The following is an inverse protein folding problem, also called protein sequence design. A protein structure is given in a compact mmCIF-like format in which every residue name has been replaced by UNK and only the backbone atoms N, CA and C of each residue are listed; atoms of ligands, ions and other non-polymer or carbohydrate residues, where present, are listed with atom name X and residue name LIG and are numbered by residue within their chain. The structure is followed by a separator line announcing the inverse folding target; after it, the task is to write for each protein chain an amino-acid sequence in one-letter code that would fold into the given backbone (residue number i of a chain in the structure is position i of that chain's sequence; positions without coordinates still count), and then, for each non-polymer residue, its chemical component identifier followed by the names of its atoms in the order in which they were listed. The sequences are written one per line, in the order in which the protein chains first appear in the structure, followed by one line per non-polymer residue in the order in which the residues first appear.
data_IF_456755365617
#
_entry.id   IF_456755365617
#
_cell.length_a   1.000
_cell.length_b   1.000
_cell.length_c   1.000
_cell.angle_alpha   90.00
_cell.angle_beta   90.00
_cell.angle_gamma   90.00
#
_symmetry.space_group_name_H-M   'P 1'
#
loop_
_entity.id
_entity.type
_entity.pdbx_description
1 polymer ?
#
# COMPACT_ATOMS: atom_id res chain seq x y z
N UNK A 1 25.52 -42.85 5.70
CA UNK A 1 25.39 -41.68 5.17
C UNK A 1 24.43 -40.81 6.13
N UNK A 2 25.18 -39.42 6.08
CA UNK A 2 24.73 -38.66 6.85
C UNK A 2 23.72 -37.42 6.04
N UNK A 3 22.72 -37.62 6.45
CA UNK A 3 21.40 -37.60 5.94
C UNK A 3 21.20 -35.77 6.65
N UNK A 4 20.98 -35.17 6.03
CA UNK A 4 20.91 -33.84 6.57
C UNK A 4 19.43 -33.67 6.68
N UNK A 5 19.58 -33.71 8.04
CA UNK A 5 18.12 -33.49 8.65
C UNK A 5 16.93 -32.34 7.92
N UNK A 6 15.95 -32.39 7.43
CA UNK A 6 15.28 -31.66 6.86
C UNK A 6 14.93 -30.51 7.88
N UNK A 7 15.32 -29.50 7.58
CA UNK A 7 15.34 -27.90 8.66
C UNK A 7 13.93 -27.61 7.92
N UNK A 8 12.75 -27.31 8.57
CA UNK A 8 11.76 -26.31 8.16
C UNK A 8 11.86 -25.09 9.14
N UNK A 9 11.66 -23.76 9.01
CA UNK A 9 11.90 -22.96 9.18
C UNK A 9 10.48 -21.96 8.66
N UNK A 10 9.56 -21.21 9.85
CA UNK A 10 8.61 -20.73 9.58
C UNK A 10 8.75 -19.14 9.98
N UNK A 11 8.63 -18.10 9.39
CA UNK A 11 8.72 -16.50 10.28
C UNK A 11 7.45 -16.21 9.62
N UNK A 12 6.59 -15.31 10.96
CA UNK A 12 5.22 -14.44 11.00
C UNK A 12 6.04 -13.52 11.38
N UNK A 13 5.22 -11.77 10.57
CA UNK A 13 5.90 -10.81 11.13
C UNK A 13 3.91 -10.21 10.82
N UNK A 14 3.95 -9.24 12.27
CA UNK A 14 2.60 -8.52 11.99
C UNK A 14 2.84 -6.86 11.89
N UNK A 15 2.90 -6.11 11.51
CA UNK A 15 3.45 -4.93 11.26
C UNK A 15 2.00 -3.73 11.34
N UNK A 16 2.23 -2.56 12.17
CA UNK A 16 1.20 -1.64 12.13
C UNK A 16 1.91 -0.22 11.34
N UNK A 17 1.20 -0.25 10.40
CA UNK A 17 1.77 1.32 9.60
C UNK A 17 1.05 2.34 10.00
N UNK A 18 1.34 3.56 10.65
CA UNK A 18 0.88 4.98 10.71
C UNK A 18 0.73 6.04 9.43
N UNK A 19 -0.04 6.30 8.62
CA UNK A 19 0.84 7.31 8.22
C UNK A 19 1.09 8.42 8.80
N UNK A 20 1.85 9.73 8.39
CA UNK A 20 2.50 10.43 8.94
C UNK A 20 3.25 11.58 8.18
N UNK A 21 3.31 13.13 8.71
CA UNK A 21 3.94 13.72 7.81
C UNK A 21 2.71 14.64 7.02
N UNK A 22 1.52 14.15 7.55
CA UNK A 22 0.04 15.23 7.46
C UNK A 22 -0.19 16.36 8.04
N UNK A 23 -0.13 17.65 8.06
CA UNK A 23 -0.63 18.93 8.82
C UNK A 23 -2.08 18.77 9.29
N UNK A 24 -1.94 18.64 10.65
CA UNK A 24 -3.40 18.84 11.35
C UNK A 24 -3.90 19.95 10.73
N UNK A 25 -4.93 20.34 10.11
CA UNK A 25 -6.21 21.45 10.13
C UNK A 25 -6.65 22.01 11.35
N UNK A 26 -6.95 23.24 11.08
CA UNK A 26 -7.59 24.32 11.96
C UNK A 26 -9.21 24.06 12.04
N UNK A 27 -9.98 23.90 13.43
CA UNK A 27 -11.29 24.10 13.50
C UNK A 27 -11.92 25.29 11.47
N UNK A 28 -13.01 24.96 11.71
CA UNK A 28 -13.44 26.23 10.77
C UNK A 28 -13.22 27.67 11.30
N UNK A 29 -14.27 27.80 12.06
CA UNK A 29 -13.93 29.03 12.49
C UNK A 29 -12.54 29.53 12.90
N UNK A 30 -11.30 29.17 13.34
CA UNK A 30 -9.77 29.35 12.80
C UNK A 30 -9.50 29.31 11.94
N UNK A 31 -9.62 28.50 10.36
CA UNK A 31 -9.43 28.53 9.43
C UNK A 31 -10.45 30.51 8.58
N UNK A 32 -11.80 30.23 8.99
CA UNK A 32 -12.06 31.80 8.58
C UNK A 32 -11.57 32.98 8.91
N UNK A 33 -11.03 32.67 10.37
CA UNK A 33 -10.27 33.51 10.82
C UNK A 33 -9.27 34.11 10.41
N UNK A 34 -8.10 33.06 10.34
CA UNK A 34 -6.59 33.50 9.87
C UNK A 34 -6.94 33.85 8.47
N UNK A 35 -8.30 33.42 7.20
CA UNK A 35 -8.43 33.68 6.14
C UNK A 35 -9.07 35.08 5.75
N UNK A 36 -9.74 35.67 7.23
CA UNK A 36 -10.38 37.41 7.02
C UNK A 36 -9.19 38.45 7.67
N UNK A 37 -8.11 37.81 8.39
CA UNK A 37 -6.95 38.11 9.36
C UNK A 37 -6.33 38.66 7.65
N UNK A 38 -5.52 37.80 6.99
CA UNK A 38 -5.06 37.29 5.61
C UNK A 38 -5.21 38.53 4.86
N UNK A 39 -6.82 38.62 4.12
CA UNK A 39 -7.09 39.35 3.49
C UNK A 39 -7.28 40.52 3.83
N UNK A 40 -7.17 40.92 5.27
CA UNK A 40 -7.28 42.56 5.45
C UNK A 40 -6.28 43.00 5.92
N UNK A 41 -5.06 42.50 5.63
CA UNK A 41 -3.57 42.59 5.51
C UNK A 41 -2.96 42.91 4.22
N UNK A 42 -3.89 42.87 3.15
CA UNK A 42 -3.35 43.23 2.07
C UNK A 42 -2.74 44.31 1.47
N UNK A 43 -2.33 45.18 1.05
CA UNK A 43 -1.55 45.76 0.56
C UNK A 43 -2.32 47.00 -0.18
N UNK A 44 -3.20 46.06 -1.16
CA UNK A 44 -4.29 47.12 -1.74
C UNK A 44 -5.52 47.17 -1.65
N UNK A 45 -5.73 47.39 -0.17
CA UNK A 45 -7.31 47.66 0.67
C UNK A 45 -7.63 45.71 0.90
N UNK A 46 -7.87 45.80 2.44
CA UNK A 46 -8.49 44.88 2.94
C UNK A 46 -10.16 44.35 2.86
N UNK A 47 -10.49 43.20 2.23
CA UNK A 47 -11.57 42.76 2.39
C UNK A 47 -12.00 41.47 3.56
N UNK A 48 -13.03 41.44 3.83
CA UNK A 48 -13.47 40.07 4.72
C UNK A 48 -14.10 38.83 3.23
N UNK A 49 -13.46 37.80 3.69
CA UNK A 49 -13.61 36.84 2.82
C UNK A 49 -14.85 35.93 3.60
N UNK A 50 -14.93 36.03 4.99
CA UNK A 50 -16.24 35.20 5.28
C UNK A 50 -16.76 36.21 6.14
N UNK A 51 -18.21 36.35 5.95
CA UNK A 51 -19.25 37.29 7.06
C UNK A 51 -19.76 36.78 8.60
N UNK A 52 -19.80 37.74 9.14
CA UNK A 52 -19.68 37.08 10.92
C UNK A 52 -20.76 36.06 10.73
N UNK A 53 -22.64 36.09 9.97
CA UNK A 53 -23.58 35.18 9.79
C UNK A 53 -22.94 33.78 9.20
N UNK A 54 -21.95 33.47 8.86
CA UNK A 54 -21.22 31.93 8.53
C UNK A 54 -20.23 31.81 9.54
N UNK A 55 -19.92 32.74 10.72
CA UNK A 55 -19.23 32.63 12.21
C UNK A 55 -20.16 31.63 12.60
N UNK A 56 -21.64 32.93 12.89
CA UNK A 56 -22.70 32.43 13.77
C UNK A 56 -23.47 31.23 13.36
N UNK A 57 -23.66 30.87 12.31
CA UNK A 57 -23.29 29.30 11.67
C UNK A 57 -23.06 28.29 12.56
N UNK A 58 -21.42 28.37 12.56
CA UNK A 58 -21.07 27.27 13.32
C UNK A 58 -20.78 27.03 14.85
N UNK A 59 -21.67 28.82 15.14
CA UNK A 59 -21.38 28.61 17.06
C UNK A 59 -22.55 28.66 17.15
N UNK A 60 -23.58 28.47 16.61
CA UNK A 60 -24.78 28.03 16.64
C UNK A 60 -25.34 26.01 16.77
N UNK A 61 -23.93 26.25 15.76
CA UNK A 61 -24.46 24.58 15.53
C UNK A 61 -24.97 24.25 14.09
N UNK A 62 -25.34 25.28 13.35
CA UNK A 62 -26.39 25.29 12.06
C UNK A 62 -25.18 24.17 11.00
N UNK A 63 -23.72 24.64 10.98
CA UNK A 63 -22.36 24.12 10.50
C UNK A 63 -21.57 23.29 11.48
N UNK A 64 -20.70 22.38 11.28
CA UNK A 64 -20.15 21.78 11.71
C UNK A 64 -18.34 21.30 11.07
N UNK A 65 -17.56 21.99 11.84
CA UNK A 65 -16.48 21.53 11.24
C UNK A 65 -15.95 20.14 10.59
N UNK A 66 -15.64 20.56 9.21
CA UNK A 66 -15.39 19.07 9.14
C UNK A 66 -13.76 18.27 9.18
N UNK A 67 -13.12 17.84 9.75
CA UNK A 67 -11.86 17.16 10.11
C UNK A 67 -11.63 15.90 9.19
N UNK A 68 -11.27 16.24 7.82
CA UNK A 68 -11.02 15.73 6.64
C UNK A 68 -9.87 14.54 7.43
N UNK A 69 -9.35 14.36 7.83
CA UNK A 69 -7.62 13.52 7.81
C UNK A 69 -8.75 11.89 8.14
N UNK A 70 -9.56 12.05 9.58
CA UNK A 70 -9.93 10.45 9.71
C UNK A 70 -11.01 10.34 9.15
N UNK A 71 -11.52 10.85 7.88
CA UNK A 71 -12.41 10.65 7.11
C UNK A 71 -11.30 9.65 5.56
N UNK A 72 -10.16 10.65 5.20
CA UNK A 72 -9.63 10.11 4.23
C UNK A 72 -8.71 9.29 4.09
N UNK A 73 -7.69 8.82 5.81
CA UNK A 73 -6.77 8.08 5.82
C UNK A 73 -7.18 7.57 6.94
N UNK A 74 -6.82 5.98 7.16
CA UNK A 74 -6.88 5.09 8.59
C UNK A 74 -6.21 5.55 9.42
N UNK A 75 -6.54 5.30 10.31
CA UNK A 75 -5.43 5.90 11.74
C UNK A 75 -3.96 4.52 11.27
N UNK A 76 -4.13 3.42 11.11
CA UNK A 76 -3.23 2.44 10.84
C UNK A 76 -3.59 1.56 9.24
N UNK A 77 -2.56 1.23 8.79
CA UNK A 77 -2.83 -0.16 7.92
C UNK A 77 -1.92 -1.12 8.46
N UNK A 78 -2.30 -2.75 8.64
CA UNK A 78 -1.30 -3.28 8.92
C UNK A 78 -0.91 -4.10 7.73
N UNK A 79 0.39 -4.79 7.86
CA UNK A 79 0.77 -5.34 7.31
C UNK A 79 1.25 -6.85 7.80
N UNK A 80 0.84 -7.82 6.75
CA UNK A 80 1.60 -9.14 7.59
C UNK A 80 2.32 -10.10 6.26
N UNK A 81 3.50 -10.50 7.01
CA UNK A 81 4.43 -11.35 6.36
C UNK A 81 4.52 -12.54 6.43
N UNK A 82 4.68 -13.85 6.08
CA UNK A 82 5.18 -15.07 6.12
C UNK A 82 5.46 -15.66 5.64
N UNK A 83 6.62 -16.48 5.94
CA UNK A 83 7.69 -17.20 4.91
C UNK A 83 7.87 -18.24 5.77
N UNK A 84 8.20 -19.58 4.79
CA UNK A 84 8.33 -20.72 5.02
C UNK A 84 9.13 -21.05 4.10
N UNK A 85 10.19 -21.91 4.71
CA UNK A 85 11.43 -22.48 3.74
C UNK A 85 11.61 -23.81 4.82
N UNK A 86 12.17 -24.86 3.43
CA UNK A 86 12.81 -25.83 4.11
C UNK A 86 13.90 -25.89 3.10
N UNK A 87 14.91 -26.59 3.99
CA UNK A 87 16.04 -26.78 3.38
C UNK A 87 16.35 -28.65 4.16
N UNK A 88 17.14 -28.92 3.34
CA UNK A 88 17.44 -30.38 3.67
C UNK A 88 18.21 -31.42 2.55
N UNK A 89 18.83 -32.52 2.76
CA UNK A 89 19.46 -33.30 1.80
C UNK A 89 19.86 -34.33 2.28
N UNK A 90 20.72 -35.08 1.10
CA UNK A 90 21.32 -36.31 1.64
C UNK A 90 22.81 -36.43 0.45
N UNK A 91 23.67 -37.67 1.02
CA UNK A 91 24.61 -37.67 -0.45
C UNK A 91 24.59 -37.04 -1.59
N UNK A 92 23.28 -37.06 -2.06
CA UNK A 92 23.19 -37.26 -3.33
C UNK A 92 22.12 -36.01 -3.70
N UNK A 93 21.34 -35.76 -2.86
CA UNK A 93 20.63 -34.53 -3.48
C UNK A 93 20.63 -33.38 -2.27
N UNK A 94 20.65 -32.04 -2.42
CA UNK A 94 20.38 -31.06 -1.62
C UNK A 94 19.47 -30.34 -2.10
N UNK A 95 18.55 -29.32 -1.28
CA UNK A 95 17.57 -28.82 -1.91
C UNK A 95 17.63 -27.47 -1.05
N UNK A 96 16.95 -26.56 -1.29
CA UNK A 96 16.06 -25.30 -0.75
C UNK A 96 15.10 -25.17 -1.53
N UNK A 97 13.75 -24.62 -0.55
CA UNK A 97 12.68 -24.34 -1.40
C UNK A 97 11.99 -23.58 0.06
N UNK A 98 12.17 -22.40 -0.79
CA UNK A 98 11.24 -21.27 0.28
C UNK A 98 10.24 -20.79 0.02
N UNK A 99 8.93 -20.09 0.55
CA UNK A 99 7.49 -19.61 -0.04
C UNK A 99 7.42 -18.43 0.96
N UNK A 100 7.30 -17.15 0.12
CA UNK A 100 6.78 -15.89 1.39
C UNK A 100 5.59 -15.50 0.53
N UNK A 101 4.62 -14.76 1.41
CA UNK A 101 3.50 -13.95 1.33
C UNK A 101 3.86 -12.91 1.82
N UNK A 102 3.03 -11.64 1.59
CA UNK A 102 2.93 -10.34 2.05
C UNK A 102 1.81 -9.77 1.51
N UNK A 103 1.24 -9.51 3.20
CA UNK A 103 -0.17 -8.59 2.34
C UNK A 103 0.03 -7.07 3.44
N UNK A 104 -0.37 -6.31 2.91
CA UNK A 104 -0.20 -5.07 2.92
C UNK A 104 -1.53 -4.01 2.40
N UNK A 105 -2.23 -3.67 3.97
CA UNK A 105 -3.84 -2.90 3.60
C UNK A 105 -3.06 -1.52 3.28
N UNK A 106 -3.83 -0.77 2.95
CA UNK A 106 -4.09 0.44 1.72
C UNK A 106 -4.72 1.75 3.32
N UNK A 107 -3.35 2.49 3.42
CA UNK A 107 -3.61 3.25 4.38
C UNK A 107 -4.51 4.49 3.98
N UNK A 108 -5.45 4.58 2.45
CA UNK A 108 -6.70 5.17 3.03
C UNK A 108 -7.91 4.91 3.82
N UNK A 109 -9.00 5.67 3.99
CA UNK A 109 -9.90 5.11 5.22
C UNK A 109 -11.15 3.57 4.25
N UNK A 110 -10.83 3.87 3.16
CA UNK A 110 -11.49 2.55 1.97
C UNK A 110 -10.99 1.56 2.47
N UNK A 111 -9.21 1.46 2.83
CA UNK A 111 -8.47 0.44 2.57
C UNK A 111 -8.22 -0.04 1.37
N UNK A 112 -8.41 0.75 0.21
CA UNK A 112 -7.85 1.21 -0.78
C UNK A 112 -6.32 1.13 -1.20
N UNK A 113 -5.82 0.75 -2.55
CA UNK A 113 -4.17 0.83 -2.20
C UNK A 113 -3.85 -0.45 -1.58
N UNK A 114 -4.79 -1.25 -1.70
CA UNK A 114 -3.81 -2.80 -0.62
C UNK A 114 -3.08 -3.53 -1.86
N UNK A 115 -1.69 -3.99 -1.34
CA UNK A 115 -0.70 -5.07 -1.77
C UNK A 115 -0.57 -6.26 -1.47
N UNK A 116 -0.69 -7.21 -2.76
CA UNK A 116 -0.15 -8.47 -2.15
C UNK A 116 0.89 -9.35 -3.02
N UNK A 117 2.04 -9.97 -2.72
CA UNK A 117 2.82 -10.05 -3.46
C UNK A 117 3.46 -12.54 -2.71
N UNK A 118 3.37 -12.71 -3.61
CA UNK A 118 3.71 -14.49 -3.22
C UNK A 118 5.20 -14.38 -3.45
N UNK A 119 6.34 -15.10 -2.91
CA UNK A 119 7.31 -15.02 -3.78
C UNK A 119 7.66 -16.52 -3.52
N UNK A 120 8.11 -17.85 -4.92
CA UNK A 120 8.61 -18.72 -4.80
C UNK A 120 9.90 -19.27 -4.93
N UNK A 121 10.81 -19.44 -4.28
CA UNK A 121 12.73 -19.39 -4.64
C UNK A 121 12.46 -21.23 -4.24
N UNK A 122 13.19 -22.05 -5.31
CA UNK A 122 13.64 -23.62 -5.20
C UNK A 122 15.16 -23.53 -5.97
N UNK A 123 15.75 -23.76 -5.18
CA UNK A 123 17.43 -24.47 -5.64
C UNK A 123 17.59 -25.99 -5.21
N UNK A 124 17.76 -26.68 -6.64
CA UNK A 124 17.70 -27.77 -6.31
C UNK A 124 19.16 -28.37 -7.10
N UNK A 125 19.76 -29.47 -6.55
CA UNK A 125 21.32 -29.83 -6.70
C UNK A 125 20.59 -31.41 -6.54
N UNK A 126 21.31 -32.16 -7.58
CA UNK A 126 20.86 -33.82 -7.52
C UNK A 126 21.85 -34.27 -8.51
N UNK A 127 23.05 -35.30 -7.61
CA UNK A 127 23.79 -36.18 -8.48
C UNK A 127 23.29 -37.58 -8.63
N UNK A 128 22.72 -37.36 -10.25
CA UNK A 128 22.17 -38.41 -11.05
C UNK A 128 22.61 -39.70 -10.55
N UNK A 129 24.34 -39.54 -11.13
CA UNK A 129 25.20 -40.25 -11.13
C UNK A 129 26.02 -40.33 -10.37
N UNK A 130 27.27 -40.66 -10.31
CA UNK A 130 28.67 -40.52 -9.51
C UNK A 130 29.40 -39.76 -10.37
N UNK A 131 28.86 -39.12 -11.70
CA UNK A 131 29.14 -37.99 -12.98
C UNK A 131 28.72 -37.23 -13.20
N UNK A 132 27.35 -37.30 -13.33
CA UNK A 132 25.96 -36.60 -13.46
C UNK A 132 25.74 -36.10 -12.35
N UNK A 133 25.89 -34.07 -12.36
CA UNK A 133 24.85 -33.66 -11.54
C UNK A 133 23.96 -32.89 -12.52
N UNK A 134 22.77 -32.88 -11.57
CA UNK A 134 21.96 -31.91 -12.23
C UNK A 134 21.30 -30.35 -11.24
N UNK A 135 21.45 -29.05 -11.65
CA UNK A 135 20.99 -28.15 -10.97
C UNK A 135 19.78 -27.68 -11.47
N UNK A 136 18.81 -26.99 -10.24
CA UNK A 136 17.93 -26.21 -10.95
C UNK A 136 17.53 -25.06 -9.83
N UNK A 137 17.60 -23.91 -10.83
CA UNK A 137 17.21 -22.76 -9.65
C UNK A 137 15.64 -22.35 -10.82
N UNK A 138 14.81 -21.87 -9.55
CA UNK A 138 13.36 -21.27 -9.89
C UNK A 138 13.67 -19.94 -8.97
N UNK A 139 12.76 -19.00 -9.66
CA UNK A 139 12.55 -17.80 -8.75
C UNK A 139 10.92 -17.71 -9.26
N UNK A 140 9.99 -17.07 -8.62
CA UNK A 140 8.58 -16.80 -9.13
C UNK A 140 8.06 -15.78 -8.03
N UNK A 141 7.84 -14.67 -8.47
CA UNK A 141 7.62 -13.29 -8.11
C UNK A 141 5.98 -13.25 -8.83
N UNK A 142 5.01 -13.04 -7.80
CA UNK A 142 3.25 -12.84 -8.16
C UNK A 142 3.03 -11.49 -7.30
N UNK A 143 2.45 -10.52 -8.19
CA UNK A 143 2.21 -9.68 -7.11
C UNK A 143 0.94 -8.75 -7.54
N UNK A 144 0.15 -8.69 -6.61
CA UNK A 144 -1.27 -7.85 -6.86
C UNK A 144 -1.46 -6.70 -6.41
N UNK A 145 -2.09 -5.46 -7.04
CA UNK A 145 -2.26 -4.10 -6.48
C UNK A 145 -3.61 -3.92 -6.59
N UNK A 146 -4.41 -3.44 -6.03
CA UNK A 146 -5.85 -3.10 -6.37
C UNK A 146 -6.07 -1.63 -5.98
N UNK A 147 -6.34 -0.66 -6.66
CA UNK A 147 -6.24 0.70 -6.37
C UNK A 147 -7.95 1.16 -7.17
N UNK A 148 -8.19 2.49 -6.55
CA UNK A 148 -9.50 3.26 -7.01
C UNK A 148 -8.93 3.79 -8.34
N UNK A 149 -9.78 3.89 -8.92
CA UNK A 149 -9.66 4.30 -10.82
C UNK A 149 -8.60 5.65 -10.33
N UNK A 150 -9.65 6.44 -9.49
CA UNK A 150 -8.30 7.65 -9.18
C UNK A 150 -7.23 7.11 -8.89
N UNK A 151 -6.24 8.37 -9.75
CA UNK A 151 -4.45 8.40 -8.97
C UNK A 151 -4.62 8.84 -7.26
N UNK A 152 -3.83 8.16 -6.65
CA UNK A 152 -3.51 8.69 -5.33
C UNK A 152 -3.07 10.27 -5.15
N UNK A 153 -2.40 10.89 -5.93
CA UNK A 153 -2.41 12.26 -6.14
C UNK A 153 -3.40 13.13 -6.05
N UNK A 154 -4.80 12.44 -6.83
CA UNK A 154 -5.50 12.97 -7.10
C UNK A 154 -6.34 12.91 -5.25
N UNK A 155 -6.35 12.21 -5.05
CA UNK A 155 -6.83 12.00 -3.53
C UNK A 155 -6.05 12.79 -2.86
N UNK A 156 -5.03 12.61 -2.38
CA UNK A 156 -4.23 13.60 -1.34
C UNK A 156 -4.30 15.09 -1.88
N UNK A 157 -4.41 15.49 -2.84
CA UNK A 157 -4.39 16.94 -3.40
C UNK A 157 -5.93 17.12 -3.44
N UNK A 158 -6.84 16.46 -3.39
CA UNK A 158 -8.14 16.86 -3.14
C UNK A 158 -8.36 16.97 -1.54
N UNK A 159 -7.48 16.38 -0.67
CA UNK A 159 -7.66 16.23 0.47
C UNK A 159 -6.72 17.85 1.29
N UNK A 160 -5.49 18.16 0.63
CA UNK A 160 -5.22 19.35 1.23
C UNK A 160 -5.88 20.51 0.52
N UNK A 161 -6.56 20.29 -0.68
CA UNK A 161 -7.95 21.85 -1.31
C UNK A 161 -9.23 21.52 0.05
N UNK A 162 -9.14 20.22 0.27
CA UNK A 162 -10.26 20.74 1.38
C UNK A 162 -10.20 21.74 2.83
N UNK A 163 -11.16 22.81 2.52
CA UNK A 163 -11.10 23.37 4.06
C UNK A 163 -12.20 23.16 5.19
N UNK A 164 -11.60 23.29 6.22
CA UNK A 164 -12.25 22.30 7.98
C UNK A 164 -14.29 23.06 7.32
N UNK A 165 -14.36 24.35 6.60
CA UNK A 165 -15.62 24.73 6.66
C UNK A 165 -15.95 24.12 5.10
N UNK A 166 -15.67 23.44 4.54
CA UNK A 166 -16.20 22.36 3.74
C UNK A 166 -16.64 20.90 4.28
N UNK A 167 -18.45 21.48 3.79
CA UNK A 167 -18.79 19.79 4.80
C UNK A 167 -18.37 18.71 3.45
N UNK A 168 -18.22 17.29 4.42
CA UNK A 168 -17.57 15.93 3.82
C UNK A 168 -19.67 15.51 2.61
N UNK A 169 -20.56 15.78 3.29
CA UNK A 169 -21.60 15.23 3.17
C UNK A 169 -22.63 16.24 2.55
N UNK A 170 -23.04 15.77 1.88
CA UNK A 170 -24.64 16.77 1.22
C UNK A 170 -25.54 16.90 1.81
N UNK A 171 -25.68 16.29 2.51
CA UNK A 171 -27.29 15.53 3.26
C UNK A 171 -26.52 15.58 4.85
N UNK A 172 -27.68 16.01 5.99
CA UNK A 172 -27.07 15.43 7.58
C UNK A 172 -27.31 14.29 7.77
N UNK A 173 -27.81 13.09 6.74
CA UNK A 173 -27.83 11.63 6.66
C UNK A 173 -26.31 10.76 6.61
N UNK A 174 -25.72 11.81 6.43
CA UNK A 174 -24.38 11.13 5.38
C UNK A 174 -24.99 10.05 4.45
N UNK A 175 -25.33 10.07 3.68
CA UNK A 175 -25.91 8.91 2.75
C UNK A 175 -25.21 9.82 1.55
N UNK A 176 -25.04 10.85 1.48
CA UNK A 176 -24.49 11.33 0.02
C UNK A 176 -23.14 12.35 -0.07
N UNK A 177 -22.32 11.98 -0.75
CA UNK A 177 -20.93 12.72 -0.58
C UNK A 177 -21.28 14.32 -1.25
N UNK A 178 -20.81 14.92 -0.66
CA UNK A 178 -20.38 16.47 -0.88
C UNK A 178 -20.16 16.78 -2.16
N UNK A 179 -20.56 17.32 -3.26
CA UNK A 179 -19.69 17.94 -4.29
C UNK A 179 -18.61 18.92 -4.25
N UNK A 180 -17.80 18.90 -4.60
CA UNK A 180 -16.39 19.59 -3.84
C UNK A 180 -16.09 21.05 -4.92
N UNK A 181 -16.01 22.48 -3.76
CA UNK A 181 -15.91 23.34 -5.07
C UNK A 181 -15.22 23.65 -5.80
N UNK A 182 -14.11 22.70 -5.73
CA UNK A 182 -13.09 23.03 -6.81
C UNK A 182 -12.68 21.69 -7.30
N UNK A 183 -13.47 21.60 -8.91
CA UNK A 183 -13.22 21.07 -10.15
C UNK A 183 -13.91 19.35 -9.52
N UNK A 184 -15.14 19.66 -8.74
CA UNK A 184 -15.90 19.10 -7.60
C UNK A 184 -15.10 17.74 -7.29
N UNK A 185 -13.89 17.51 -6.60
CA UNK A 185 -13.22 17.09 -6.12
C UNK A 185 -13.77 16.62 -4.79
N UNK A 186 -13.76 15.87 -3.95
CA UNK A 186 -13.89 14.84 -3.36
C UNK A 186 -13.11 13.68 -2.55
N UNK A 187 -12.22 13.98 -1.56
CA UNK A 187 -11.43 12.55 -1.65
C UNK A 187 -11.62 11.70 -1.16
N UNK A 188 -13.12 11.53 -0.51
CA UNK A 188 -13.85 10.43 0.01
C UNK A 188 -13.95 9.68 -0.77
N UNK A 189 -14.70 9.94 -2.00
CA UNK A 189 -15.01 9.59 -3.57
C UNK A 189 -13.89 9.44 -4.02
N UNK A 190 -13.14 9.89 -4.50
CA UNK A 190 -11.46 9.31 -5.24
C UNK A 190 -10.54 8.40 -4.41
N UNK A 191 -10.64 7.77 -3.13
CA UNK A 191 -10.27 7.24 -2.66
C UNK A 191 -10.58 5.51 -2.50
N UNK A 192 -12.00 5.68 -2.76
CA UNK A 192 -13.06 4.43 -2.74
C UNK A 192 -13.09 3.84 -4.25
N UNK A 193 -12.57 2.59 -4.52
CA UNK A 193 -12.79 1.80 -5.47
C UNK A 193 -14.23 1.66 -5.84
N UNK A 194 -15.19 1.39 -4.33
CA UNK A 194 -16.82 1.14 -4.82
C UNK A 194 -17.76 2.44 -5.62
N UNK A 195 -16.97 3.41 -5.21
CA UNK A 195 -17.73 5.18 -5.78
C UNK A 195 -17.25 5.27 -7.13
N UNK A 196 -15.66 5.28 -7.15
CA UNK A 196 -14.90 5.58 -8.20
C UNK A 196 -14.57 4.72 -9.38
N UNK A 197 -14.62 3.25 -9.17
CA UNK A 197 -14.18 2.23 -9.94
C UNK A 197 -12.91 1.78 -9.52
N UNK A 198 -12.61 1.32 -9.91
CA UNK A 198 -11.25 0.19 -9.43
C UNK A 198 -10.10 0.25 -10.73
N UNK A 199 -9.14 -0.10 -10.13
CA UNK A 199 -7.34 -0.67 -11.27
C UNK A 199 -6.69 -1.90 -10.50
N UNK A 200 -7.25 -2.84 -11.23
CA UNK A 200 -6.22 -3.84 -10.99
C UNK A 200 -4.97 -4.23 -11.63
N UNK A 201 -3.51 -4.18 -11.00
CA UNK A 201 -2.48 -4.45 -11.39
C UNK A 201 -2.17 -6.43 -10.93
N UNK A 202 -1.30 -7.09 -12.00
CA UNK A 202 -1.07 -8.42 -11.82
C UNK A 202 0.17 -8.27 -12.25
N UNK A 203 0.67 -8.86 -11.77
CA UNK A 203 2.52 -9.24 -12.03
C UNK A 203 2.89 -10.50 -12.11
N UNK A 204 3.10 -11.15 -12.58
CA UNK A 204 4.24 -12.56 -12.61
C UNK A 204 5.15 -12.13 -13.52
N UNK A 205 6.43 -12.90 -12.62
CA UNK A 205 7.88 -13.00 -12.98
C UNK A 205 8.06 -14.35 -12.65
N UNK A 206 8.70 -14.98 -13.62
CA UNK A 206 9.14 -16.62 -13.14
C UNK A 206 10.54 -16.48 -14.22
N UNK A 207 11.68 -17.28 -13.29
CA UNK A 207 13.01 -17.43 -13.80
C UNK A 207 13.36 -18.71 -13.88
N UNK A 208 13.53 -19.51 -14.49
CA UNK A 208 14.05 -20.91 -14.01
C UNK A 208 15.36 -21.15 -15.29
N UNK A 209 16.48 -21.50 -14.48
CA UNK A 209 17.72 -21.58 -15.23
C UNK A 209 18.27 -23.25 -14.47
N UNK A 210 18.27 -24.26 -15.68
CA UNK A 210 18.77 -25.76 -15.04
C UNK A 210 20.03 -26.09 -15.82
N UNK A 211 20.83 -27.01 -15.18
CA UNK A 211 22.16 -27.14 -16.20
C UNK A 211 22.15 -28.56 -15.60
N UNK A 212 22.98 -29.26 -16.83
CA UNK A 212 23.63 -30.92 -16.16
C UNK A 212 25.05 -30.89 -16.79
N UNK A 213 25.61 -31.26 -15.70
CA UNK A 213 26.93 -31.36 -15.79
C UNK A 213 27.37 -33.17 -15.12
N UNK A 214 28.56 -33.39 -16.85
CA UNK A 214 28.97 -34.50 -17.01
C UNK A 214 30.44 -34.37 -16.76
N UNK A 215 31.01 -35.16 -15.85
CA UNK A 215 32.60 -35.43 -15.45
C UNK A 215 32.89 -36.71 -16.63
N UNK A 216 33.54 -35.71 -16.92
CA UNK A 216 34.42 -36.84 -17.97
C UNK A 216 35.03 -37.89 -17.56
N UNK A 217 35.03 -39.08 -17.57
CA UNK A 217 36.44 -39.96 -17.61
C UNK A 217 37.76 -39.78 -17.54
N UNK A 218 38.88 -39.75 -16.26
CA UNK A 218 40.16 -39.84 -16.82
C UNK A 218 41.05 -38.49 -16.91
N UNK A 219 40.16 -37.38 -16.89
CA UNK A 219 40.46 -36.28 -16.60
C UNK A 219 39.29 -35.56 -15.30
N UNK A 220 40.29 -35.05 -13.84
CA UNK A 220 40.04 -34.35 -12.97
C UNK A 220 39.37 -32.89 -13.39
N UNK A 221 38.38 -32.55 -13.04
CA UNK A 221 37.68 -31.08 -13.69
C UNK A 221 37.53 -30.38 -14.45
N UNK A 222 37.53 -31.75 -15.72
CA UNK A 222 36.56 -31.63 -17.30
C UNK A 222 35.21 -31.88 -16.97
N UNK A 223 34.63 -30.78 -17.14
CA UNK A 223 33.22 -30.94 -17.25
C UNK A 223 32.50 -30.65 -18.40
N UNK A 224 31.57 -31.59 -18.96
CA UNK A 224 30.88 -31.25 -20.31
C UNK A 224 29.49 -30.97 -19.85
#
# INVERSE_FOLDING_TARGET
ANMLKPELSYSGTYTFQVPSGLPSTLDAVGYMTLRNERNMHNLNGGSLMFGQDQFDAYANGTKQSTDWYPLVFSSYAPETMHNLSATGGNDRTTYYVGLGYLYQEGFFKSHDLSYSKYNIRSNITTKITNRLTFDLNLSSVMDEQDRPYQDSWWVIRGFWRQGPHIPAYADPEQTMLYHGLIEGDNPMAFMDSDVVGYKKYNKKWINSAASLKYEIPGIKGLFA
#
